data_IF_631260713816
#
_entry.id   IF_631260713816
#
_cell.length_a   1.000
_cell.length_b   1.000
_cell.length_c   1.000
_cell.angle_alpha   90.00
_cell.angle_beta   90.00
_cell.angle_gamma   90.00
#
_symmetry.space_group_name_H-M   'P 1'
#
loop_
_entity.id
_entity.type
_entity.pdbx_description
1 polymer ?
#
# COMPACT_ATOMS: atom_id res chain seq x y z
N UNK A 1 4.34 -12.64 -41.56
CA UNK A 1 4.10 -12.76 -43.14
C UNK A 1 5.37 -12.20 -43.84
N UNK A 2 6.24 -12.82 -44.12
CA UNK A 2 7.24 -13.05 -44.73
C UNK A 2 7.31 -11.59 -46.38
N UNK A 3 6.25 -11.14 -47.02
CA UNK A 3 5.91 -10.25 -47.71
C UNK A 3 5.78 -8.84 -47.14
N UNK A 4 5.54 -8.72 -46.04
CA UNK A 4 4.67 -7.58 -45.71
C UNK A 4 5.25 -7.03 -44.19
N UNK A 5 6.76 -7.27 -43.67
CA UNK A 5 7.62 -6.76 -42.83
C UNK A 5 7.43 -6.76 -41.38
N UNK A 6 5.32 -6.90 -41.16
CA UNK A 6 4.69 -6.74 -40.20
C UNK A 6 5.20 -8.04 -39.31
N UNK A 7 5.58 -7.69 -37.94
CA UNK A 7 5.47 -8.83 -37.12
C UNK A 7 4.07 -8.98 -36.61
N UNK A 8 3.61 -10.29 -36.12
CA UNK A 8 2.10 -10.20 -35.77
C UNK A 8 2.32 -9.46 -34.51
N UNK A 9 1.12 -8.73 -34.01
CA UNK A 9 1.06 -8.10 -32.92
C UNK A 9 1.06 -9.28 -31.98
N UNK A 10 1.65 -8.59 -31.07
CA UNK A 10 1.70 -9.58 -29.71
C UNK A 10 0.40 -10.18 -29.33
N UNK A 11 0.22 -11.67 -29.04
CA UNK A 11 -1.18 -12.30 -28.73
C UNK A 11 -1.33 -11.28 -26.70
N UNK A 12 -2.70 -10.88 -26.46
CA UNK A 12 -3.30 -10.13 -25.41
C UNK A 12 -2.36 -11.38 -24.49
N UNK A 13 -1.82 -11.02 -23.13
CA UNK A 13 -1.19 -11.88 -21.86
C UNK A 13 -2.71 -12.58 -22.10
N UNK A 14 -2.23 -14.52 -22.09
CA UNK A 14 -3.36 -15.16 -21.68
C UNK A 14 -4.33 -14.61 -20.25
N UNK A 15 -3.19 -14.51 -19.28
CA UNK A 15 -4.30 -13.83 -17.82
C UNK A 15 -5.40 -12.58 -18.19
N UNK A 16 -5.16 -11.78 -19.22
CA UNK A 16 -5.89 -10.70 -19.69
C UNK A 16 -7.46 -11.84 -19.87
N UNK A 17 -7.18 -12.29 -20.56
CA UNK A 17 -8.25 -12.81 -21.35
C UNK A 17 -9.09 -13.49 -20.11
N UNK A 18 -8.66 -14.41 -19.58
CA UNK A 18 -8.75 -15.26 -18.57
C UNK A 18 -9.73 -14.06 -17.44
N UNK A 19 -8.66 -13.13 -17.16
CA UNK A 19 -9.37 -12.23 -16.18
C UNK A 19 -10.90 -11.76 -16.94
N UNK A 20 -10.50 -11.43 -17.58
CA UNK A 20 -11.96 -10.71 -18.70
C UNK A 20 -12.96 -11.93 -18.46
N UNK A 21 -12.90 -12.91 -18.84
CA UNK A 21 -13.84 -14.06 -18.72
C UNK A 21 -14.27 -14.15 -17.47
N UNK A 22 -14.08 -13.94 -16.75
CA UNK A 22 -14.23 -14.45 -15.72
C UNK A 22 -14.71 -13.15 -14.72
N UNK A 23 -14.55 -11.94 -14.98
CA UNK A 23 -15.14 -10.80 -14.48
C UNK A 23 -16.53 -10.78 -15.43
N UNK A 24 -17.04 -11.34 -16.22
CA UNK A 24 -18.05 -11.82 -17.40
C UNK A 24 -19.04 -13.08 -17.29
N UNK A 25 -18.26 -13.79 -16.24
CA UNK A 25 -19.01 -14.83 -15.97
C UNK A 25 -19.34 -14.41 -14.40
N UNK A 26 -20.34 -15.53 -14.03
CA UNK A 26 -21.38 -15.50 -12.77
C UNK A 26 -20.35 -16.33 -12.40
N UNK A 27 -19.43 -16.26 -11.44
CA UNK A 27 -18.66 -16.93 -10.54
C UNK A 27 -19.50 -17.78 -9.56
N UNK A 28 -19.10 -18.55 -9.49
CA UNK A 28 -19.49 -19.65 -8.29
C UNK A 28 -19.79 -18.68 -6.56
N UNK A 29 -19.33 -17.79 -6.73
CA UNK A 29 -18.86 -17.15 -5.48
C UNK A 29 -20.11 -15.91 -5.85
N UNK A 30 -20.54 -15.57 -6.71
CA UNK A 30 -21.54 -14.17 -7.20
C UNK A 30 -22.92 -14.85 -7.04
N UNK A 31 -23.05 -16.20 -6.94
CA UNK A 31 -24.36 -16.88 -6.51
C UNK A 31 -24.70 -17.26 -5.11
N UNK A 32 -23.87 -16.84 -3.98
CA UNK A 32 -23.46 -17.56 -2.79
C UNK A 32 -24.29 -16.24 -2.28
N UNK A 33 -25.38 -16.31 -0.58
CA UNK A 33 -25.47 -15.65 -0.39
C UNK A 33 -24.56 -14.68 0.59
N UNK A 34 -24.57 -13.69 1.21
CA UNK A 34 -23.57 -12.47 1.19
C UNK A 34 -23.07 -13.28 2.36
N UNK A 35 -23.64 -13.60 2.91
CA UNK A 35 -22.78 -14.61 4.33
C UNK A 35 -22.17 -15.73 4.00
N UNK A 36 -22.25 -16.01 3.28
CA UNK A 36 -21.63 -17.39 3.03
C UNK A 36 -20.18 -17.22 1.99
N UNK A 37 -19.74 -15.62 1.63
CA UNK A 37 -18.89 -14.81 1.00
C UNK A 37 -17.78 -15.03 1.89
N UNK A 38 -18.10 -14.86 3.09
CA UNK A 38 -16.97 -15.00 3.59
C UNK A 38 -16.84 -16.14 5.02
N UNK A 39 -15.97 -15.75 5.09
CA UNK A 39 -15.57 -17.28 6.34
C UNK A 39 -15.70 -16.66 7.69
N UNK A 40 -16.51 -17.45 8.76
CA UNK A 40 -16.45 -16.61 9.89
C UNK A 40 -15.31 -16.55 10.67
N UNK A 41 -15.16 -15.18 11.01
CA UNK A 41 -13.69 -14.90 11.91
C UNK A 41 -13.97 -15.45 13.47
N UNK A 42 -13.02 -16.31 14.01
CA UNK A 42 -12.60 -16.39 15.40
C UNK A 42 -11.72 -16.29 16.17
N UNK A 43 -11.48 -16.47 17.29
CA UNK A 43 -9.86 -16.20 17.76
C UNK A 43 -9.29 -15.01 17.40
N UNK A 44 -7.88 -15.55 17.07
CA UNK A 44 -7.26 -14.28 16.65
C UNK A 44 -7.84 -13.58 15.45
N UNK A 45 -8.16 -14.06 14.30
CA UNK A 45 -9.06 -12.92 13.63
C UNK A 45 -9.61 -11.60 13.98
N UNK A 46 -10.55 -12.33 14.99
CA UNK A 46 -11.21 -11.06 15.60
C UNK A 46 -10.56 -10.00 16.01
N UNK A 47 -9.39 -10.55 16.90
CA UNK A 47 -8.37 -9.25 17.29
C UNK A 47 -8.07 -8.96 16.27
N UNK A 48 -7.40 -9.76 15.08
CA UNK A 48 -6.95 -8.67 14.14
C UNK A 48 -7.70 -7.83 13.88
N UNK A 49 -8.93 -8.25 12.89
CA UNK A 49 -10.23 -6.99 12.40
C UNK A 49 -10.43 -6.13 13.66
N UNK A 50 -10.45 -6.17 14.86
CA UNK A 50 -10.63 -4.97 15.84
C UNK A 50 -9.34 -3.96 15.72
N UNK A 51 -8.31 -4.53 16.10
CA UNK A 51 -6.92 -3.96 15.75
C UNK A 51 -6.82 -3.26 14.39
N UNK A 52 -7.49 -3.50 13.37
CA UNK A 52 -7.60 -2.78 12.27
C UNK A 52 -8.91 -1.98 12.01
N UNK A 53 -9.85 -1.89 12.56
CA UNK A 53 -10.58 -0.63 13.10
C UNK A 53 -9.86 0.37 14.00
N UNK A 54 -9.70 -0.06 14.69
CA UNK A 54 -8.92 0.90 15.89
C UNK A 54 -7.53 1.89 15.64
N UNK A 55 -6.94 1.26 14.48
CA UNK A 55 -5.77 1.92 13.88
C UNK A 55 -5.96 3.40 13.60
N UNK A 56 -6.50 3.89 13.14
CA UNK A 56 -7.00 5.52 13.29
C UNK A 56 -6.69 6.28 14.48
N UNK A 57 -7.14 5.51 15.31
CA UNK A 57 -7.35 5.92 16.57
C UNK A 57 -6.20 5.84 17.17
N UNK A 58 -5.37 4.75 17.41
CA UNK A 58 -4.30 4.61 18.37
C UNK A 58 -3.17 4.78 17.23
N UNK A 59 -3.44 5.41 15.97
CA UNK A 59 -1.87 6.50 15.42
C UNK A 59 -2.38 7.66 15.73
N UNK A 60 -3.68 8.28 16.02
CA UNK A 60 -4.00 9.84 16.37
C UNK A 60 -3.50 10.11 18.31
N UNK A 61 -3.62 8.93 18.63
CA UNK A 61 -3.04 8.89 20.18
C UNK A 61 -1.60 9.21 20.27
N UNK A 62 -0.93 8.37 19.20
CA UNK A 62 0.57 8.09 19.23
C UNK A 62 0.96 9.51 18.95
N UNK A 63 0.62 9.90 17.59
CA UNK A 63 0.59 11.44 16.74
C UNK A 63 0.28 12.88 18.54
N UNK A 64 -0.31 12.02 19.34
CA UNK A 64 -0.96 13.22 20.21
C UNK A 64 0.48 13.49 21.10
N UNK A 65 0.69 12.03 21.16
CA UNK A 65 1.39 11.76 22.29
C UNK A 65 3.44 12.64 22.02
N UNK A 66 3.53 12.00 20.73
CA UNK A 66 4.70 12.66 20.13
C UNK A 66 4.67 13.92 19.16
N UNK A 67 3.87 14.64 19.63
CA UNK A 67 3.08 16.02 18.98
C UNK A 67 4.54 17.03 19.15
N UNK A 68 5.33 17.09 20.11
CA UNK A 68 6.16 17.86 20.64
C UNK A 68 7.46 17.70 19.69
N UNK A 69 7.95 16.50 18.97
CA UNK A 69 8.85 15.85 17.95
C UNK A 69 8.52 15.94 16.74
N UNK A 70 8.52 16.62 15.67
CA UNK A 70 7.86 16.52 14.29
C UNK A 70 8.73 15.49 13.71
N UNK A 71 10.25 15.07 14.27
CA UNK A 71 10.97 14.34 13.44
C UNK A 71 11.09 13.21 14.23
N UNK A 72 10.72 12.64 14.98
CA UNK A 72 10.25 11.46 15.83
C UNK A 72 9.56 10.67 14.46
N UNK A 73 10.30 9.16 14.72
CA UNK A 73 10.30 8.16 13.83
C UNK A 73 9.34 7.30 14.72
N UNK A 74 8.43 7.34 15.81
CA UNK A 74 8.08 6.31 17.07
C UNK A 74 6.52 6.50 16.26
N UNK A 75 5.63 7.72 16.02
CA UNK A 75 4.55 7.04 15.59
C UNK A 75 4.36 6.40 14.79
N UNK A 76 5.20 6.59 13.40
CA UNK A 76 5.06 6.32 12.39
C UNK A 76 5.31 4.96 12.26
N UNK A 77 6.83 4.07 13.10
CA UNK A 77 6.99 2.60 13.36
C UNK A 77 5.38 2.41 14.60
N UNK A 78 4.58 2.84 15.20
CA UNK A 78 3.95 2.30 15.84
C UNK A 78 2.59 1.80 14.79
N UNK A 79 2.75 3.00 13.67
CA UNK A 79 1.28 2.65 12.43
C UNK A 79 1.38 1.49 11.77
N UNK A 80 2.98 1.96 11.20
CA UNK A 80 3.61 0.74 10.26
C UNK A 80 3.80 -0.76 10.86
N UNK A 81 4.34 -0.78 12.47
CA UNK A 81 3.66 -2.19 13.05
C UNK A 81 2.97 -2.69 13.50
N UNK A 82 1.93 -1.97 13.45
CA UNK A 82 0.38 -2.28 13.78
C UNK A 82 -0.37 -2.90 12.51
N UNK A 83 -0.22 -2.48 11.30
CA UNK A 83 -0.21 -2.75 9.67
C UNK A 83 0.28 -4.31 9.58
N UNK A 84 1.28 -4.22 10.41
CA UNK A 84 1.85 -5.31 10.18
C UNK A 84 1.32 -6.27 10.81
N UNK A 85 1.70 -6.24 12.35
CA UNK A 85 0.71 -6.99 13.33
C UNK A 85 0.09 -7.47 12.86
N UNK A 86 -1.20 -6.61 12.52
CA UNK A 86 -2.79 -6.70 12.28
C UNK A 86 -2.66 -7.96 10.47
N UNK A 87 -1.78 -7.67 9.37
CA UNK A 87 -1.63 -8.75 8.80
C UNK A 87 -1.25 -10.01 8.58
N UNK A 88 0.21 -10.16 9.98
CA UNK A 88 0.62 -11.24 10.36
C UNK A 88 -0.69 -12.20 11.03
N UNK A 89 -1.21 -11.54 11.70
CA UNK A 89 -2.11 -12.41 12.61
C UNK A 89 -3.32 -12.65 11.79
N UNK A 90 -3.84 -11.74 11.10
CA UNK A 90 -4.30 -12.70 9.88
C UNK A 90 -3.95 -13.38 8.95
N UNK A 91 -2.94 -13.17 8.37
CA UNK A 91 -1.91 -14.36 7.21
C UNK A 91 -2.79 -15.76 8.47
N UNK A 92 -1.92 -15.64 9.87
CA UNK A 92 -2.12 -17.10 10.36
C UNK A 92 -3.32 -17.42 10.74
N UNK A 93 -4.31 -16.68 11.15
CA UNK A 93 -5.63 -16.87 10.76
C UNK A 93 -5.90 -18.00 9.94
N UNK A 94 -5.89 -17.28 8.79
CA UNK A 94 -6.40 -17.69 7.16
C UNK A 94 -5.80 -18.98 7.06
N UNK A 95 -4.58 -19.37 7.67
CA UNK A 95 -3.71 -20.41 7.36
C UNK A 95 -4.79 -21.60 8.00
N UNK A 96 -4.53 -21.29 9.14
CA UNK A 96 -4.97 -22.21 10.45
C UNK A 96 -6.71 -22.77 9.68
N UNK A 97 -7.31 -21.66 9.58
CA UNK A 97 -8.70 -21.70 9.28
C UNK A 97 -9.31 -22.13 7.75
N UNK A 98 -8.23 -22.22 6.69
CA UNK A 98 -8.73 -22.24 5.36
C UNK A 98 -8.22 -23.62 5.07
N UNK A 99 -9.27 -24.76 4.74
CA UNK A 99 -8.88 -25.94 3.71
C UNK A 99 -7.24 -25.41 2.91
N UNK A 100 -6.42 -25.87 2.12
CA UNK A 100 -5.75 -25.17 1.47
C UNK A 100 -4.62 -24.06 1.75
N UNK A 101 -5.24 -23.08 3.10
CA UNK A 101 -4.62 -21.78 3.34
C UNK A 101 -4.84 -20.93 2.53
N UNK A 102 -3.82 -19.95 2.62
CA UNK A 102 -3.67 -18.57 1.39
C UNK A 102 -4.58 -18.71 0.28
N UNK A 103 -4.17 -20.22 -0.55
CA UNK A 103 -5.00 -20.43 -1.46
C UNK A 103 -6.30 -20.90 -1.73
N UNK A 104 -6.90 -21.41 -0.55
CA UNK A 104 -8.28 -21.48 -0.84
C UNK A 104 -9.29 -20.43 -0.48
N UNK A 105 -8.67 -19.13 -0.32
CA UNK A 105 -9.53 -17.99 0.61
C UNK A 105 -10.65 -17.43 -1.20
N UNK A 106 -11.53 -17.32 -0.67
CA UNK A 106 -12.31 -16.55 -1.23
C UNK A 106 -11.98 -15.34 -2.56
N UNK A 107 -12.77 -14.63 -3.92
CA UNK A 107 -12.01 -13.73 -4.26
C UNK A 107 -12.19 -12.61 -3.42
N UNK A 108 -13.58 -12.06 -2.47
CA UNK A 108 -13.31 -10.99 -1.89
C UNK A 108 -12.10 -10.94 -0.28
N UNK A 109 -12.06 -11.75 0.11
CA UNK A 109 -10.63 -12.22 1.13
C UNK A 109 -9.56 -11.91 0.41
N UNK A 110 -9.41 -12.42 -1.04
CA UNK A 110 -8.14 -11.83 -1.46
C UNK A 110 -7.83 -10.35 -1.91
N UNK A 111 -9.46 -9.90 -2.19
CA UNK A 111 -8.86 -8.62 -2.14
C UNK A 111 -8.89 -7.58 -1.67
N UNK A 112 -9.46 -8.26 -0.29
CA UNK A 112 -9.42 -7.49 1.44
C UNK A 112 -7.40 -7.34 1.56
N UNK A 113 -7.28 -8.76 1.20
CA UNK A 113 -5.75 -9.10 1.80
C UNK A 113 -4.74 -8.28 0.94
N UNK A 114 -5.02 -7.89 -0.29
CA UNK A 114 -4.63 -6.85 -1.58
C UNK A 114 -4.93 -5.28 -1.01
N UNK A 115 -5.64 -4.64 -0.89
CA UNK A 115 -6.31 -3.72 -0.07
C UNK A 115 -5.28 -3.61 0.86
N UNK A 116 -5.48 -4.48 1.81
CA UNK A 116 -4.51 -4.65 2.94
C UNK A 116 -2.74 -4.67 3.01
N UNK A 117 -2.05 -4.55 2.07
CA UNK A 117 -1.15 -4.99 1.37
C UNK A 117 -0.45 -3.71 0.23
N UNK A 118 -1.63 -2.95 0.04
CA UNK A 118 -1.28 -1.52 -0.92
C UNK A 118 -1.38 -0.57 0.85
N UNK A 119 -2.20 -0.73 1.22
CA UNK A 119 -2.11 0.11 2.70
C UNK A 119 -1.08 0.27 3.60
N UNK A 120 -0.65 -0.79 3.41
CA UNK A 120 1.01 -0.74 3.83
C UNK A 120 2.05 -0.17 2.79
N UNK A 121 1.89 -0.56 1.57
CA UNK A 121 2.95 0.42 1.29
C UNK A 121 2.54 1.92 0.81
N UNK A 122 1.29 2.35 1.07
CA UNK A 122 1.09 3.75 1.29
C UNK A 122 1.69 4.19 3.03
N UNK A 123 1.54 3.72 4.20
CA UNK A 123 2.03 3.63 5.38
C UNK A 123 3.70 4.30 4.80
N UNK A 124 4.18 3.14 4.11
CA UNK A 124 5.73 2.96 4.15
C UNK A 124 6.02 4.71 3.55
N UNK A 125 5.00 5.17 2.73
CA UNK A 125 5.30 6.43 1.72
C UNK A 125 5.14 7.34 2.81
N UNK A 126 4.39 7.71 4.12
CA UNK A 126 3.58 8.18 4.73
C UNK A 126 4.81 8.76 6.07
N UNK A 127 4.81 10.07 5.56
CA UNK A 127 5.08 10.78 7.11
C UNK A 127 6.68 10.55 7.27
N UNK A 128 7.63 9.69 7.75
CA UNK A 128 8.92 9.98 8.37
C UNK A 128 9.52 9.36 7.29
N UNK A 129 9.70 8.63 6.61
CA UNK A 129 10.49 7.84 5.54
C UNK A 129 10.56 9.59 4.26
N UNK A 130 9.76 10.50 4.21
CA UNK A 130 10.09 11.22 3.54
C UNK A 130 10.77 12.50 4.21
N UNK A 131 10.94 12.68 5.31
CA UNK A 131 11.07 13.47 5.75
C UNK A 131 12.92 13.59 6.48
N UNK A 132 13.36 12.35 6.59
CA UNK A 132 14.58 11.67 6.91
C UNK A 132 15.02 11.26 5.84
N UNK A 133 14.10 10.05 4.84
CA UNK A 133 15.47 9.31 3.89
C UNK A 133 15.33 10.20 2.37
N UNK A 134 13.72 10.28 2.24
CA UNK A 134 13.85 11.24 1.16
C UNK A 134 14.42 12.52 0.95
N UNK A 135 14.11 13.28 1.81
CA UNK A 135 14.61 14.56 2.07
C UNK A 135 16.55 14.34 2.14
N UNK A 136 16.65 13.50 3.01
CA UNK A 136 18.34 13.71 2.89
C UNK A 136 18.97 13.39 1.37
N UNK A 137 18.52 12.01 0.73
CA UNK A 137 18.30 11.28 -0.28
C UNK A 137 18.31 12.26 -1.25
N UNK A 138 18.04 13.27 -1.55
CA UNK A 138 17.23 13.82 -2.37
C UNK A 138 18.24 15.03 -2.15
N UNK A 139 18.42 15.64 -1.03
CA UNK A 139 19.21 16.51 -1.15
C UNK A 139 21.39 16.17 -0.87
N UNK A 140 21.19 15.13 -0.81
CA UNK A 140 22.46 14.31 -1.34
C UNK A 140 22.61 14.24 -3.06
N UNK A 141 21.12 13.71 -3.67
CA UNK A 141 21.30 13.94 -5.29
C UNK A 141 21.78 15.34 -6.07
N UNK A 142 20.88 16.41 -5.13
CA UNK A 142 20.93 17.55 -5.75
C UNK A 142 22.40 18.38 -5.82
N UNK A 143 22.73 17.55 -4.41
CA UNK A 143 24.30 18.23 -4.17
C UNK A 143 25.07 17.64 -4.92
N UNK A 144 25.23 16.40 -5.72
CA UNK A 144 26.04 15.62 -6.89
C UNK A 144 25.21 16.18 -7.60
N UNK A 145 24.59 16.79 -8.42
CA UNK A 145 23.96 17.01 -10.15
C UNK A 145 24.23 18.79 -9.60
N UNK A 146 24.33 19.51 -8.68
CA UNK A 146 24.70 21.13 -9.12
C UNK A 146 26.42 20.85 -9.61
N UNK A 147 26.18 21.64 -10.82
CA UNK A 147 27.26 21.94 -11.29
C UNK A 147 27.62 20.77 -13.03
N UNK A 148 26.26 20.11 -13.43
CA UNK A 148 26.10 19.51 -14.52
C UNK A 148 25.29 20.44 -15.32
N UNK A 149 25.71 20.80 -16.24
CA UNK A 149 24.54 21.27 -17.66
C UNK A 149 23.29 20.93 -17.65
N UNK A 150 22.13 20.81 -17.62
CA UNK A 150 21.15 20.23 -17.67
C UNK A 150 20.01 19.88 -16.03
N UNK A 151 21.45 19.34 -15.13
CA UNK A 151 20.41 18.83 -14.04
C UNK A 151 20.73 19.78 -12.99
N UNK A 152 21.61 20.90 -13.10
CA UNK A 152 21.35 22.14 -12.01
C UNK A 152 20.16 22.17 -12.25
N UNK A 153 19.38 22.69 -13.34
CA UNK A 153 18.21 22.97 -13.54
C UNK A 153 17.18 22.37 -13.10
N UNK A 154 17.14 21.18 -12.71
CA UNK A 154 16.21 19.65 -11.99
C UNK A 154 16.56 20.39 -10.61
N UNK A 155 18.00 20.70 -10.33
CA UNK A 155 18.05 20.27 -9.01
C UNK A 155 17.69 21.61 -8.35
N UNK A 156 17.35 22.61 -9.27
CA UNK A 156 17.15 24.13 -8.56
C UNK A 156 15.27 24.28 -8.53
N UNK A 157 14.84 23.89 -9.04
CA UNK A 157 13.39 23.59 -9.33
C UNK A 157 12.94 22.07 -8.12
N UNK A 158 13.63 21.35 -7.46
CA UNK A 158 13.47 20.72 -6.91
C UNK A 158 13.80 21.04 -5.21
N UNK A 159 14.78 22.17 -5.39
CA UNK A 159 15.18 23.07 -4.28
C UNK A 159 14.31 24.03 -3.79
N UNK A 160 13.41 24.68 -4.61
CA UNK A 160 12.17 25.25 -4.71
C UNK A 160 10.88 24.85 -3.74
N UNK A 161 11.04 24.16 -4.59
CA UNK A 161 9.47 23.05 -3.90
C UNK A 161 9.94 22.01 -2.48
N UNK A 162 10.97 22.12 -2.65
CA UNK A 162 11.34 22.14 -1.03
C UNK A 162 10.85 22.47 0.57
N UNK A 163 10.94 24.06 -0.31
CA UNK A 163 10.87 25.17 0.31
C UNK A 163 8.84 24.78 0.78
N UNK A 164 8.31 24.64 -0.16
CA UNK A 164 7.13 24.92 -0.11
C UNK A 164 6.95 23.40 0.33
N UNK A 165 7.20 22.80 0.08
CA UNK A 165 7.29 20.96 1.36
C UNK A 165 6.92 20.71 2.77
N UNK A 166 8.69 21.81 3.16
CA UNK A 166 8.39 21.95 4.85
C UNK A 166 7.56 23.31 5.24
N UNK A 167 7.17 24.14 4.73
CA UNK A 167 6.43 25.05 4.88
C UNK A 167 4.75 25.15 5.21
N UNK A 168 4.27 24.21 3.88
CA UNK A 168 3.34 24.51 3.72
C UNK A 168 2.62 22.76 3.93
N UNK A 169 1.86 22.41 5.14
CA UNK A 169 1.21 21.11 4.99
C UNK A 169 -0.19 21.28 4.01
N UNK A 170 0.29 20.09 2.25
CA UNK A 170 -0.72 19.97 1.48
C UNK A 170 -2.34 19.55 2.08
N UNK A 171 -3.10 20.10 2.07
CA UNK A 171 -4.19 20.14 2.70
C UNK A 171 -4.96 18.83 1.94
N UNK A 172 -4.62 18.73 0.55
CA UNK A 172 -4.91 17.45 -0.32
C UNK A 172 -4.12 16.13 -0.16
N UNK A 173 -3.32 16.26 1.25
CA UNK A 173 -3.38 14.77 1.90
C UNK A 173 -4.79 13.94 2.59
N UNK A 174 -5.44 13.29 1.37
CA UNK A 174 -6.90 13.31 1.31
C UNK A 174 -7.08 12.37 2.87
N UNK A 175 -7.61 12.70 3.94
CA UNK A 175 -8.86 11.65 4.81
C UNK A 175 -8.37 10.65 4.26
#
# INVERSE_FOLDING_TARGET
MPRTGMSLPSLPNVNDISNYLISKVLTADDIKPPKALLHRVTGQGQLAEVLYILRPVIYALAMQKWSGDKRSWRPWLIGFGMEYGCRQLAKTDFRERVAGGLRGLTGLEREELRKRGWAMGWWIMRGAFYENITKSWLKSLTDKMKGKPLLDLVGSVIEDYEYLWDNYYFPTATL
#
